data_IF_228002617460
#
_entry.id   IF_228002617460
#
_cell.length_a   1.000
_cell.length_b   1.000
_cell.length_c   1.000
_cell.angle_alpha   90.00
_cell.angle_beta   90.00
_cell.angle_gamma   90.00
#
_symmetry.space_group_name_H-M   'P 1'
#
loop_
_entity.id
_entity.type
_entity.pdbx_description
1 polymer ?
#
# COMPACT_ATOMS: atom_id res chain seq x y z
N UNK A 1 -29.83 -33.29 -7.31
CA UNK A 1 -28.71 -32.56 -8.01
C UNK A 1 -28.58 -31.63 -6.98
N UNK A 2 -27.36 -31.59 -5.87
CA UNK A 2 -27.10 -30.50 -4.88
C UNK A 2 -26.65 -29.73 -5.63
N UNK A 3 -26.93 -27.89 -5.43
CA UNK A 3 -27.16 -27.12 -5.75
C UNK A 3 -25.16 -26.84 -5.10
N UNK A 4 -24.14 -26.52 -6.43
CA UNK A 4 -22.73 -26.29 -5.46
C UNK A 4 -22.87 -24.81 -4.57
N UNK A 5 -22.33 -24.75 -3.32
CA UNK A 5 -22.41 -23.62 -2.70
C UNK A 5 -22.00 -22.54 -3.49
N UNK A 6 -22.31 -21.54 -3.16
CA UNK A 6 -22.30 -20.07 -3.68
C UNK A 6 -20.37 -20.01 -3.96
N UNK A 7 -19.86 -19.85 -4.87
CA UNK A 7 -18.73 -19.77 -4.50
C UNK A 7 -18.24 -18.28 -4.03
N UNK A 8 -17.65 -18.36 -2.78
CA UNK A 8 -17.07 -17.32 -2.26
C UNK A 8 -16.30 -16.79 -2.54
N UNK A 9 -16.90 -15.06 -3.32
CA UNK A 9 -16.57 -13.81 -3.21
C UNK A 9 -15.02 -13.47 -2.80
N UNK A 10 -13.78 -14.03 -3.66
CA UNK A 10 -12.65 -13.73 -3.19
C UNK A 10 -12.51 -12.24 -2.77
N UNK A 11 -11.75 -11.95 -1.43
CA UNK A 11 -11.50 -10.41 -1.23
C UNK A 11 -10.45 -10.10 -1.12
N UNK A 12 -10.22 -9.04 -2.49
CA UNK A 12 -8.76 -8.52 -3.13
C UNK A 12 -9.07 -6.95 -2.23
N UNK A 13 -7.84 -7.16 -1.38
CA UNK A 13 -7.59 -5.67 -0.68
C UNK A 13 -5.91 -5.02 -0.75
N UNK A 14 -6.03 -4.05 -1.26
CA UNK A 14 -4.73 -3.51 -1.43
C UNK A 14 -4.39 -2.85 -0.38
N UNK A 15 -3.38 -2.98 0.24
CA UNK A 15 -2.55 -1.90 1.64
C UNK A 15 -1.89 -0.84 1.00
N UNK A 16 -1.64 0.54 1.52
CA UNK A 16 -0.92 1.43 1.51
C UNK A 16 -0.55 2.03 2.65
N UNK A 17 0.48 2.51 2.60
CA UNK A 17 1.01 3.56 3.64
C UNK A 17 2.74 3.60 3.54
N UNK A 18 3.10 4.87 4.34
CA UNK A 18 4.41 5.43 3.76
C UNK A 18 5.76 4.28 4.03
N UNK A 19 6.65 4.76 3.31
CA UNK A 19 7.90 3.57 3.16
C UNK A 19 8.33 3.64 4.94
N UNK A 20 8.41 2.47 5.29
CA UNK A 20 9.11 1.88 6.82
C UNK A 20 7.93 1.96 7.77
N UNK A 21 6.91 2.44 7.98
CA UNK A 21 5.86 2.00 8.23
C UNK A 21 5.31 0.82 9.02
N UNK A 22 5.86 0.37 8.17
CA UNK A 22 5.06 -1.40 8.59
C UNK A 22 4.55 -2.11 8.16
N UNK A 23 3.70 -1.81 6.88
CA UNK A 23 3.07 -2.57 6.33
C UNK A 23 3.16 -4.22 5.81
N UNK A 24 4.35 -4.40 5.56
CA UNK A 24 4.89 -5.77 5.19
C UNK A 24 4.59 -6.18 6.80
N UNK A 25 5.54 -5.94 7.68
CA UNK A 25 4.92 -6.59 9.07
C UNK A 25 3.44 -6.65 9.32
N UNK A 26 2.86 -6.05 9.47
CA UNK A 26 1.17 -5.78 9.41
C UNK A 26 0.56 -7.65 8.49
N UNK A 27 1.17 -7.05 7.30
CA UNK A 27 0.22 -8.53 6.36
C UNK A 27 0.91 -9.38 6.70
N UNK A 28 2.32 -10.19 6.54
CA UNK A 28 2.89 -11.11 7.02
C UNK A 28 2.15 -11.75 8.40
N UNK A 29 2.15 -10.80 9.66
CA UNK A 29 1.20 -11.73 10.61
C UNK A 29 -0.39 -11.51 10.51
N UNK A 30 -0.80 -10.62 10.04
CA UNK A 30 -2.26 -10.92 9.21
C UNK A 30 -2.50 -12.42 8.36
N UNK A 31 -1.59 -12.22 7.37
CA UNK A 31 -1.90 -13.55 6.74
C UNK A 31 -1.24 -14.75 7.44
N UNK A 32 -0.88 -14.91 7.99
CA UNK A 32 -0.33 -15.59 9.11
C UNK A 32 -1.23 -16.12 10.02
N UNK A 33 -2.06 -15.45 10.72
CA UNK A 33 -3.04 -15.79 11.67
C UNK A 33 -4.48 -16.79 10.54
N UNK A 34 -4.74 -15.57 9.29
CA UNK A 34 -5.86 -15.79 8.76
C UNK A 34 -5.56 -17.29 8.05
N UNK A 35 -4.78 -17.76 7.97
CA UNK A 35 -4.04 -19.34 7.42
C UNK A 35 -4.25 -20.14 8.34
N UNK A 36 -3.72 -19.66 10.07
CA UNK A 36 -3.89 -20.46 11.07
C UNK A 36 -5.19 -20.68 11.33
N UNK A 37 -6.75 -19.65 11.02
CA UNK A 37 -7.89 -19.87 11.00
C UNK A 37 -8.34 -20.51 9.76
N UNK A 38 -7.60 -20.82 9.41
CA UNK A 38 -8.21 -22.20 8.08
C UNK A 38 -8.51 -21.40 6.62
N UNK A 39 -7.74 -19.71 6.63
CA UNK A 39 -8.64 -19.37 5.47
C UNK A 39 -7.51 -19.77 4.29
N UNK A 40 -7.62 -19.49 2.89
CA UNK A 40 -6.74 -18.89 1.65
C UNK A 40 -6.49 -18.03 1.64
N UNK A 41 -4.88 -17.61 1.71
CA UNK A 41 -4.47 -16.37 1.86
C UNK A 41 -3.58 -16.04 0.56
N UNK A 42 -3.46 -15.42 -0.11
CA UNK A 42 -2.50 -14.44 -1.06
C UNK A 42 -2.09 -13.65 -0.60
N UNK A 43 -0.86 -13.47 -0.04
CA UNK A 43 0.04 -12.19 0.18
C UNK A 43 1.23 -12.02 -0.97
N UNK A 44 0.96 -10.68 -1.98
CA UNK A 44 1.58 -10.26 -3.00
C UNK A 44 2.51 -9.20 -2.61
N UNK A 45 3.69 -8.77 -2.45
CA UNK A 45 4.41 -7.68 -2.36
C UNK A 45 4.04 -6.90 -3.68
N UNK A 46 3.51 -5.71 -4.08
CA UNK A 46 3.78 -4.68 -4.83
C UNK A 46 4.82 -3.69 -4.84
N UNK A 47 5.80 -3.58 -4.17
CA UNK A 47 6.89 -2.59 -3.80
C UNK A 47 7.76 -3.31 -4.57
N UNK A 48 8.22 -2.02 -5.31
CA UNK A 48 9.44 -2.39 -6.29
C UNK A 48 10.84 -3.07 -5.36
N UNK A 49 10.62 -2.52 -4.00
CA UNK A 49 11.81 -2.87 -3.10
C UNK A 49 11.70 -4.42 -3.04
N UNK A 50 10.70 -4.87 -2.93
CA UNK A 50 10.19 -6.52 -3.68
C UNK A 50 11.00 -7.19 -2.15
N UNK A 51 10.48 -6.74 -0.65
CA UNK A 51 11.10 -7.58 0.73
C UNK A 51 9.70 -7.73 1.60
N UNK A 52 8.20 -7.59 1.00
CA UNK A 52 7.27 -8.27 2.12
C UNK A 52 6.98 -9.15 2.40
N UNK A 53 7.42 -10.27 0.71
CA UNK A 53 7.49 -11.98 1.69
C UNK A 53 8.79 -12.16 2.67
N UNK A 54 9.95 -11.31 2.32
CA UNK A 54 11.45 -11.66 3.59
C UNK A 54 10.70 -11.83 4.53
N UNK A 55 9.55 -11.55 5.28
CA UNK A 55 9.61 -11.62 6.66
C UNK A 55 8.58 -12.71 7.13
N UNK A 56 7.62 -12.99 6.01
CA UNK A 56 6.90 -14.65 6.00
C UNK A 56 7.87 -15.65 5.90
N UNK A 57 9.13 -15.50 4.92
CA UNK A 57 9.53 -16.49 4.79
C UNK A 57 11.66 -16.38 5.22
N UNK A 58 11.73 -16.08 7.02
CA UNK A 58 12.64 -15.80 7.85
C UNK A 58 13.62 -14.99 7.30
N UNK A 59 13.26 -14.35 6.49
CA UNK A 59 14.65 -13.26 6.18
C UNK A 59 15.02 -13.73 4.44
N UNK A 60 14.19 -15.14 4.03
CA UNK A 60 14.55 -15.41 2.70
C UNK A 60 13.18 -14.64 1.46
N UNK A 61 14.34 -13.62 0.53
CA UNK A 61 13.74 -13.22 -0.68
C UNK A 61 13.09 -14.22 -1.94
N UNK A 62 11.66 -14.11 -2.45
CA UNK A 62 10.92 -14.36 -2.95
C UNK A 62 11.52 -14.52 -4.92
N UNK A 63 11.67 -15.25 -5.32
CA UNK A 63 11.97 -14.44 -6.84
C UNK A 63 10.88 -14.23 -7.08
N UNK A 64 11.08 -12.82 -7.90
CA UNK A 64 9.67 -11.92 -8.42
C UNK A 64 9.37 -12.20 -9.96
N UNK A 65 8.09 -11.66 -9.85
CA UNK A 65 7.50 -12.40 -11.12
C UNK A 65 8.25 -11.51 -11.78
N UNK A 66 8.44 -10.73 -12.11
CA UNK A 66 9.60 -9.69 -13.37
C UNK A 66 10.73 -10.19 -13.69
N UNK A 67 11.06 -10.49 -13.08
CA UNK A 67 12.61 -10.81 -13.35
C UNK A 67 12.51 -12.80 -13.66
N UNK A 68 11.93 -13.39 -13.25
CA UNK A 68 11.65 -14.86 -13.40
C UNK A 68 10.84 -14.65 -14.50
N UNK A 69 9.84 -14.10 -14.67
CA UNK A 69 9.17 -13.69 -16.54
C UNK A 69 10.87 -13.83 -17.51
N UNK A 70 11.49 -13.01 -17.38
CA UNK A 70 12.55 -12.20 -18.16
C UNK A 70 13.50 -13.45 -18.33
N UNK A 71 13.87 -13.69 -17.67
CA UNK A 71 14.71 -14.89 -17.48
C UNK A 71 13.92 -16.32 -18.13
N UNK A 72 12.84 -16.40 -17.43
CA UNK A 72 12.21 -17.93 -18.71
C UNK A 72 12.36 -17.14 -19.71
N UNK A 73 11.90 -16.17 -20.30
CA UNK A 73 11.91 -16.00 -21.71
C UNK A 73 13.34 -15.49 -22.51
N UNK A 74 13.95 -15.28 -22.28
CA UNK A 74 15.09 -15.51 -22.34
C UNK A 74 15.69 -16.64 -23.00
N UNK A 75 14.93 -17.60 -21.40
CA UNK A 75 15.72 -19.37 -21.99
C UNK A 75 14.54 -20.29 -22.98
N UNK A 76 13.56 -19.44 -23.68
CA UNK A 76 12.66 -19.71 -24.72
C UNK A 76 11.62 -20.68 -23.57
N UNK A 77 11.56 -20.24 -22.79
CA UNK A 77 10.24 -20.81 -21.44
C UNK A 77 9.62 -19.71 -20.92
N UNK A 78 8.45 -20.84 -20.76
CA UNK A 78 7.01 -19.46 -19.74
C UNK A 78 7.46 -19.79 -18.73
N UNK A 79 6.77 -18.44 -17.85
CA UNK A 79 6.76 -19.00 -16.34
C UNK A 79 5.55 -19.62 -15.66
N UNK A 80 5.84 -20.67 -15.00
CA UNK A 80 5.17 -21.07 -14.50
C UNK A 80 4.50 -20.48 -12.66
N UNK A 81 3.81 -20.98 -12.49
CA UNK A 81 3.28 -20.57 -10.40
C UNK A 81 4.15 -20.86 -9.98
N UNK A 82 4.78 -22.17 -10.12
CA UNK A 82 5.81 -23.05 -9.20
C UNK A 82 7.19 -22.16 -9.14
N UNK A 83 7.37 -20.92 -10.20
CA UNK A 83 8.90 -20.48 -10.22
C UNK A 83 8.60 -19.06 -9.39
N UNK A 84 7.28 -18.73 -8.86
CA UNK A 84 7.16 -17.44 -8.97
C UNK A 84 5.93 -17.01 -7.51
N UNK A 85 5.47 -18.88 -6.90
CA UNK A 85 4.44 -18.61 -5.91
C UNK A 85 5.36 -19.46 -4.89
N UNK A 86 5.27 -19.43 -3.62
CA UNK A 86 5.78 -20.03 -2.56
C UNK A 86 4.87 -20.08 -1.22
N UNK A 87 5.20 -21.35 -0.70
CA UNK A 87 4.04 -21.47 0.88
C UNK A 87 4.67 -21.50 2.00
N UNK A 88 3.95 -21.12 2.93
CA UNK A 88 4.89 -21.26 4.29
C UNK A 88 3.55 -21.28 5.30
N UNK A 89 3.19 -22.00 6.17
CA UNK A 89 2.76 -22.37 6.98
C UNK A 89 0.78 -21.84 6.71
N UNK A 90 0.50 -22.47 5.69
CA UNK A 90 -0.93 -22.15 4.55
C UNK A 90 -0.63 -20.73 4.16
N UNK A 91 -0.01 -20.01 4.24
CA UNK A 91 0.27 -18.74 3.43
C UNK A 91 0.68 -18.80 1.94
N UNK A 92 0.21 -18.25 0.89
CA UNK A 92 0.63 -18.16 -0.50
C UNK A 92 1.42 -16.98 -0.49
N UNK A 93 2.11 -17.01 -0.96
CA UNK A 93 3.08 -15.98 -1.20
C UNK A 93 3.57 -15.66 -2.85
N UNK A 94 3.61 -14.02 -2.53
CA UNK A 94 4.30 -13.61 -4.41
C UNK A 94 5.02 -12.36 -4.52
N UNK A 95 6.10 -12.27 -5.06
CA UNK A 95 6.27 -10.87 -5.13
C UNK A 95 6.58 -10.55 -6.82
N UNK A 96 5.29 -9.49 -6.92
CA UNK A 96 5.54 -8.65 -8.19
C UNK A 96 6.89 -8.66 -8.71
N UNK A 97 7.78 -8.11 -8.07
CA UNK A 97 9.55 -7.29 -8.44
C UNK A 97 9.10 -5.89 -9.07
N UNK A 98 10.29 -4.83 -9.43
CA UNK A 98 10.01 -3.87 -10.47
C UNK A 98 11.34 -4.03 -10.89
N UNK A 99 11.29 -2.67 -11.73
CA UNK A 99 12.60 -2.10 -12.74
C UNK A 99 13.86 -2.59 -11.52
N UNK A 100 14.66 -2.40 -12.10
CA UNK A 100 16.54 -2.38 -11.42
C UNK A 100 16.71 -1.04 -10.96
N UNK A 101 16.99 -1.29 -9.93
CA UNK A 101 17.21 0.24 -9.04
C UNK A 101 17.69 1.14 -9.94
N UNK A 102 17.43 2.43 -9.81
CA UNK A 102 17.70 3.57 -10.88
C UNK A 102 17.60 3.35 -12.38
N UNK A 103 16.87 2.36 -12.51
CA UNK A 103 16.55 2.30 -14.21
C UNK A 103 14.68 2.28 -14.32
N UNK A 104 14.36 2.44 -15.58
CA UNK A 104 12.44 2.49 -15.63
C UNK A 104 11.72 2.98 -14.33
N UNK A 105 10.35 2.85 -14.74
CA UNK A 105 9.74 3.68 -13.76
C UNK A 105 8.88 2.41 -13.07
N UNK A 106 9.04 2.59 -11.36
CA UNK A 106 8.18 1.49 -10.57
C UNK A 106 6.74 1.56 -11.15
N UNK A 107 5.95 2.25 -11.53
CA UNK A 107 4.25 2.33 -12.26
C UNK A 107 3.84 1.52 -13.42
N UNK A 108 5.09 1.91 -14.34
CA UNK A 108 5.01 0.67 -15.50
C UNK A 108 5.47 -0.90 -14.99
N UNK A 109 6.25 -0.87 -13.82
CA UNK A 109 6.70 -2.24 -13.74
C UNK A 109 5.36 -3.17 -13.40
N UNK A 110 4.89 -2.39 -12.22
CA UNK A 110 3.31 -2.65 -11.56
C UNK A 110 2.29 -2.97 -12.30
N UNK A 111 1.91 -2.01 -13.56
CA UNK A 111 1.08 -2.79 -14.57
C UNK A 111 1.56 -3.97 -15.38
N UNK A 112 2.73 -3.85 -15.69
CA UNK A 112 3.63 -5.46 -16.21
C UNK A 112 3.79 -6.45 -15.22
N UNK A 113 3.74 -6.18 -14.48
CA UNK A 113 3.62 -7.76 -13.23
C UNK A 113 2.26 -7.95 -12.84
N UNK A 114 1.46 -6.88 -12.87
CA UNK A 114 -0.03 -7.45 -12.82
C UNK A 114 -0.54 -8.38 -14.66
N UNK A 115 0.20 -7.67 -15.63
CA UNK A 115 -0.43 -8.37 -16.47
C UNK A 115 0.53 -9.77 -16.61
N UNK A 116 1.57 -10.08 -15.82
CA UNK A 116 2.19 -11.39 -15.72
C UNK A 116 1.27 -12.45 -15.24
N UNK A 117 0.96 -11.78 -13.79
CA UNK A 117 -0.44 -12.57 -13.34
C UNK A 117 -1.51 -12.54 -13.39
N UNK A 118 -2.14 -12.11 -14.56
CA UNK A 118 -3.43 -12.56 -15.23
C UNK A 118 -2.73 -13.10 -16.19
N UNK A 119 -1.94 -13.46 -17.24
CA UNK A 119 -1.37 -14.13 -17.47
C UNK A 119 -1.13 -15.75 -17.33
N UNK A 120 -0.70 -15.56 -16.07
CA UNK A 120 -0.64 -16.90 -15.11
C UNK A 120 -2.07 -17.34 -14.30
N UNK A 121 -3.08 -16.73 -14.77
CA UNK A 121 -4.70 -16.74 -14.36
C UNK A 121 -5.11 -16.60 -13.08
N UNK A 122 -4.71 -15.17 -13.00
CA UNK A 122 -5.17 -14.30 -11.36
C UNK A 122 -6.60 -14.80 -11.41
N UNK A 123 -7.79 -14.00 -12.29
CA UNK A 123 -8.90 -14.44 -11.57
C UNK A 123 -9.33 -16.13 -11.12
N UNK A 124 -8.67 -17.12 -11.44
CA UNK A 124 -8.88 -18.07 -11.22
C UNK A 124 -8.31 -18.89 -10.51
N UNK A 125 -7.97 -18.10 -9.61
CA UNK A 125 -7.62 -18.68 -8.19
C UNK A 125 -8.72 -18.37 -6.91
N UNK A 126 -8.22 -19.58 -6.38
CA UNK A 126 -9.41 -19.81 -5.63
C UNK A 126 -9.34 -19.49 -4.62
N UNK A 127 -9.16 -17.97 -3.56
CA UNK A 127 -8.61 -17.05 -2.27
C UNK A 127 -9.40 -17.22 -1.24
N UNK A 128 -9.45 -17.16 0.01
CA UNK A 128 -10.41 -16.32 0.59
C UNK A 128 -10.46 -14.99 0.63
N UNK A 129 -9.06 -14.65 0.41
CA UNK A 129 -8.38 -13.38 1.03
C UNK A 129 -7.06 -13.43 0.04
N UNK A 130 -7.14 -12.22 -1.11
CA UNK A 130 -5.22 -11.39 -1.62
C UNK A 130 -5.28 -10.34 -1.06
N UNK A 131 -4.35 -10.38 -0.75
CA UNK A 131 -3.64 -9.10 -0.03
C UNK A 131 -2.70 -8.31 -0.91
N UNK A 132 -2.86 -7.34 -0.88
CA UNK A 132 -1.50 -6.09 -2.16
C UNK A 132 -1.17 -5.66 -1.13
N UNK A 133 0.62 -5.33 -0.85
CA UNK A 133 1.22 -4.72 -0.59
C UNK A 133 1.36 -3.40 -1.48
N UNK A 134 1.18 -2.38 -1.25
CA UNK A 134 1.45 -1.16 -2.28
C UNK A 134 2.19 -0.15 -1.58
N UNK A 135 3.38 0.49 -2.44
CA UNK A 135 4.01 1.71 -1.75
C UNK A 135 3.11 2.70 -1.99
N UNK A 136 2.88 3.21 -0.85
CA UNK A 136 1.91 4.12 0.01
C UNK A 136 2.17 5.93 -0.56
N UNK A 137 3.43 6.11 -0.71
CA UNK A 137 4.79 7.15 -0.50
C UNK A 137 3.82 8.00 -1.94
N UNK A 138 3.95 7.28 -3.19
CA UNK A 138 3.62 7.96 -4.81
C UNK A 138 2.39 6.69 -5.38
N UNK A 139 0.92 7.83 -4.91
CA UNK A 139 -0.41 7.08 -5.75
C UNK A 139 -0.63 7.51 -6.80
N UNK A 140 0.36 7.93 -7.83
CA UNK A 140 0.62 7.85 -9.44
C UNK A 140 0.28 6.42 -10.03
N UNK A 141 -0.17 6.48 -11.49
CA UNK A 141 -1.16 5.40 -12.53
C UNK A 141 -0.97 4.56 -11.91
N UNK A 142 0.41 3.85 -11.80
CA UNK A 142 0.74 2.45 -11.75
C UNK A 142 0.50 1.92 -9.96
N UNK A 143 0.79 2.50 -9.23
CA UNK A 143 0.61 2.30 -7.93
C UNK A 143 -0.55 2.50 -7.58
N UNK A 144 -1.65 3.67 -8.36
CA UNK A 144 -3.31 3.86 -7.91
C UNK A 144 -3.43 2.93 -8.88
N UNK A 145 -3.16 1.68 -9.29
CA UNK A 145 -3.66 0.38 -10.44
C UNK A 145 -5.13 -0.56 -9.75
N UNK A 146 -4.85 -0.51 -8.65
CA UNK A 146 -5.80 -1.04 -8.02
C UNK A 146 -7.32 -0.50 -7.55
N UNK A 147 -7.18 0.47 -7.29
CA UNK A 147 -8.10 1.44 -7.30
C UNK A 147 -8.73 2.18 -8.55
N UNK A 148 -7.90 2.36 -9.70
CA UNK A 148 -8.26 3.04 -10.76
C UNK A 148 -8.78 2.34 -11.75
N UNK A 149 -8.13 0.85 -11.64
CA UNK A 149 -9.46 -0.45 -12.24
C UNK A 149 -10.28 -1.51 -11.46
N UNK A 150 -10.53 -0.95 -10.68
CA UNK A 150 -11.88 -1.79 -9.47
C UNK A 150 -10.93 -3.12 -9.42
N UNK A 151 -9.47 -3.37 -9.32
CA UNK A 151 -8.99 -4.54 -9.30
C UNK A 151 -9.35 -5.03 -7.57
N UNK A 152 -9.53 -4.09 -6.50
CA UNK A 152 -9.24 -4.63 -5.17
C UNK A 152 -10.92 -3.79 -4.84
N UNK A 153 -11.99 -4.54 -3.84
CA UNK A 153 -12.50 -4.52 -3.35
C UNK A 153 -12.36 -3.04 -2.36
N UNK A 154 -11.62 -2.87 -1.23
CA UNK A 154 -11.16 -2.18 -0.62
C UNK A 154 -9.81 -1.73 -0.38
N UNK A 155 -9.62 -0.73 0.12
CA UNK A 155 -7.73 -0.19 0.27
C UNK A 155 -8.32 -0.13 1.97
N UNK A 156 -6.75 -0.90 2.85
CA UNK A 156 -6.70 -0.24 4.05
C UNK A 156 -4.98 0.19 3.89
N UNK A 157 -5.51 1.66 4.85
CA UNK A 157 -4.14 2.30 5.34
C UNK A 157 -3.10 2.00 6.52
N UNK A 158 -2.10 2.08 6.27
CA UNK A 158 -1.20 1.42 7.81
C UNK A 158 0.13 2.92 7.63
N UNK A 159 -0.86 3.58 9.07
CA UNK A 159 -0.63 4.90 9.53
C UNK A 159 0.08 4.70 11.23
N UNK A 160 1.03 5.58 11.39
CA UNK A 160 1.64 6.38 12.80
C UNK A 160 0.66 7.65 13.43
N UNK A 161 0.96 7.55 14.40
CA UNK A 161 0.67 9.02 15.36
C UNK A 161 1.58 10.06 14.50
N UNK A 162 2.69 10.14 13.42
CA UNK A 162 3.37 11.02 12.74
C UNK A 162 2.60 11.55 11.53
N UNK A 163 2.93 12.67 11.15
CA UNK A 163 2.24 13.59 10.02
C UNK A 163 2.50 13.66 8.68
N UNK A 164 3.70 13.06 8.74
CA UNK A 164 4.52 12.00 7.13
C UNK A 164 3.38 11.02 6.95
N UNK A 165 3.29 10.32 7.90
CA UNK A 165 2.46 8.87 7.39
C UNK A 165 1.03 9.24 7.57
N UNK A 166 0.65 10.31 8.04
CA UNK A 166 -1.27 10.88 7.96
C UNK A 166 -1.25 11.59 6.60
N UNK A 167 -0.41 12.28 6.28
CA UNK A 167 0.04 12.74 4.97
C UNK A 167 -0.11 11.85 3.90
N UNK A 168 0.69 11.09 4.34
CA UNK A 168 0.38 9.80 2.78
C UNK A 168 -1.13 8.65 3.13
N UNK A 169 -1.53 8.73 3.89
CA UNK A 169 -2.47 8.16 4.30
C UNK A 169 -3.93 9.00 3.95
N UNK A 170 -3.84 10.26 3.79
CA UNK A 170 -4.89 11.25 3.06
C UNK A 170 -4.87 11.52 1.46
N UNK A 171 -3.45 11.42 1.13
CA UNK A 171 -3.24 10.75 -0.19
C UNK A 171 -3.97 9.77 -0.74
N UNK A 172 -3.79 8.46 -0.28
CA UNK A 172 -4.88 7.33 -0.62
C UNK A 172 -6.27 7.54 -0.77
N UNK A 173 -6.29 8.43 0.65
CA UNK A 173 -8.05 8.73 1.09
C UNK A 173 -8.37 9.78 -0.38
N UNK A 174 -7.45 10.39 -0.76
CA UNK A 174 -7.93 11.10 -1.76
C UNK A 174 -7.71 10.57 -3.20
N UNK A 175 -7.07 10.06 -3.43
CA UNK A 175 -7.32 8.96 -4.91
C UNK A 175 -8.37 7.80 -4.91
N UNK A 176 -8.72 7.54 -3.40
CA UNK A 176 -9.93 6.59 -4.01
C UNK A 176 -10.99 7.75 -3.61
N UNK A 177 -11.17 9.01 -3.01
CA UNK A 177 -12.38 9.81 -3.23
C UNK A 177 -12.62 10.40 -4.95
N UNK A 178 -11.46 10.32 -5.59
CA UNK A 178 -11.07 10.84 -6.65
C UNK A 178 -11.71 9.87 -7.49
N UNK A 179 -11.37 8.58 -8.01
CA UNK A 179 -11.63 7.58 -8.19
C UNK A 179 -12.96 7.12 -8.21
N UNK A 180 -13.93 7.01 -6.84
CA UNK A 180 -15.42 6.99 -6.49
C UNK A 180 -15.93 8.44 -7.44
N UNK A 181 -15.47 9.30 -7.77
CA UNK A 181 -16.18 10.60 -8.29
C UNK A 181 -16.41 10.01 -10.01
N UNK A 182 -15.02 9.47 -10.02
CA UNK A 182 -15.49 8.77 -11.65
C UNK A 182 -16.17 7.84 -11.95
N UNK A 183 -17.03 7.26 -10.87
CA UNK A 183 -17.48 5.60 -11.48
C UNK A 183 -17.22 4.41 -10.54
N UNK A 184 -15.75 4.47 -9.86
CA UNK A 184 -15.38 3.64 -9.83
C UNK A 184 -15.78 3.06 -8.21
N UNK A 185 -15.28 1.73 -7.70
CA UNK A 185 -16.39 1.09 -6.26
C UNK A 185 -15.48 0.83 -5.08
N UNK A 186 -13.97 1.45 -5.40
CA UNK A 186 -13.29 1.07 -4.17
C UNK A 186 -13.19 1.84 -3.29
N UNK A 187 -13.12 1.52 -2.24
CA UNK A 187 -13.48 2.23 -0.89
C UNK A 187 -12.41 1.89 0.03
N UNK A 188 -12.31 2.86 1.02
CA UNK A 188 -11.28 2.60 2.02
C UNK A 188 -11.70 2.12 3.46
N UNK A 189 -11.57 0.64 3.62
CA UNK A 189 -12.12 -0.39 4.54
C UNK A 189 -11.52 0.25 6.23
N UNK A 190 -10.55 0.90 6.53
CA UNK A 190 -10.29 1.20 7.70
C UNK A 190 -8.04 1.73 7.58
N UNK A 191 -8.27 2.45 8.73
CA UNK A 191 -6.75 2.65 9.27
C UNK A 191 -6.28 1.65 10.27
N UNK A 192 -4.84 1.27 9.57
CA UNK A 192 -4.12 0.20 11.11
C UNK A 192 -2.99 1.42 11.44
N UNK A 193 -3.22 1.49 12.61
CA UNK A 193 -2.31 2.15 13.37
C UNK A 193 -1.34 1.24 13.32
N UNK A 194 -0.04 1.49 13.38
CA UNK A 194 1.09 1.24 13.74
C UNK A 194 2.53 1.81 14.50
N UNK A 195 2.86 1.06 15.27
CA UNK A 195 3.43 1.87 16.47
C UNK A 195 3.27 3.09 17.24
N UNK A 196 1.55 2.53 17.66
CA UNK A 196 0.78 3.30 18.42
C UNK A 196 2.11 4.12 19.59
N UNK A 197 2.48 5.40 19.52
CA UNK A 197 2.69 5.81 20.60
C UNK A 197 1.69 6.46 22.21
N UNK A 198 0.39 6.29 21.61
CA UNK A 198 -0.69 6.75 22.25
C UNK A 198 -0.90 7.92 22.16
N UNK A 199 -0.63 8.84 21.23
CA UNK A 199 -0.86 10.73 21.04
C UNK A 199 -1.88 11.30 20.39
N UNK A 200 -2.51 9.95 19.40
CA UNK A 200 -3.82 9.99 19.35
C UNK A 200 -4.21 10.75 18.29
N UNK A 201 -3.18 11.12 17.25
CA UNK A 201 -3.30 12.12 15.81
C UNK A 201 -3.68 10.55 14.97
N UNK A 202 -3.59 9.99 14.82
CA UNK A 202 -3.89 8.84 13.83
C UNK A 202 -5.44 8.54 14.33
N UNK A 203 -6.07 8.32 15.24
CA UNK A 203 -7.34 8.13 15.80
C UNK A 203 -8.03 9.42 15.07
N UNK A 204 -7.66 10.92 15.35
CA UNK A 204 -8.18 11.70 14.97
C UNK A 204 -7.76 12.20 13.34
N UNK A 205 -7.41 11.23 12.80
CA UNK A 205 -7.31 11.42 11.31
C UNK A 205 -8.38 10.35 11.29
N UNK A 206 -8.53 8.86 11.62
CA UNK A 206 -9.66 8.32 11.07
C UNK A 206 -11.37 8.82 11.39
N UNK A 207 -11.59 9.65 12.13
CA UNK A 207 -12.79 9.95 12.99
C UNK A 207 -12.68 11.64 11.63
N UNK A 208 -11.87 12.44 11.37
CA UNK A 208 -12.13 13.47 10.58
C UNK A 208 -11.97 12.99 9.15
N UNK A 209 -12.03 11.68 8.47
CA UNK A 209 -11.66 11.15 7.33
C UNK A 209 -13.31 10.58 7.40
N UNK A 210 -13.23 9.71 8.41
CA UNK A 210 -15.11 9.11 8.59
C UNK A 210 -14.38 7.81 8.14
N UNK A 211 -13.69 7.23 8.52
CA UNK A 211 -12.89 5.57 8.73
C UNK A 211 -12.90 5.05 9.63
N UNK A 212 -13.30 3.92 10.09
CA UNK A 212 -12.91 3.15 11.10
C UNK A 212 -11.09 3.14 11.51
N UNK A 213 -10.81 2.95 12.49
CA UNK A 213 -9.62 2.01 12.91
C UNK A 213 -9.69 0.26 13.31
N UNK A 214 -9.10 0.22 12.76
CA UNK A 214 -9.30 -1.61 12.28
C UNK A 214 -8.45 -2.53 13.49
N UNK A 215 -7.33 -1.56 13.44
CA UNK A 215 -6.13 -2.20 14.88
C UNK A 215 -5.17 -1.16 14.98
N UNK A 216 -5.01 -1.27 16.45
CA UNK A 216 -3.76 -0.56 16.90
C UNK A 216 -2.70 -1.08 17.24
N UNK A 217 -1.33 -1.57 16.66
CA UNK A 217 -0.43 -2.10 16.80
C UNK A 217 0.73 -1.42 17.72
N UNK A 218 0.64 -1.49 18.81
CA UNK A 218 1.61 -0.89 19.59
C UNK A 218 3.19 -0.31 19.18
N UNK A 219 3.68 0.60 19.75
CA UNK A 219 4.86 1.37 19.79
C UNK A 219 5.68 -0.14 20.89
N UNK A 220 6.19 -1.42 20.47
CA UNK A 220 6.79 -1.84 21.18
C UNK A 220 8.16 -2.96 20.88
N UNK A 221 8.77 -2.54 21.80
CA UNK A 221 10.40 -3.35 21.38
C UNK A 221 10.49 -4.85 21.46
N UNK A 222 9.68 -5.49 21.78
CA UNK A 222 9.52 -7.03 21.67
C UNK A 222 9.04 -7.49 20.17
N UNK A 223 7.94 -6.60 19.66
CA UNK A 223 7.49 -6.27 18.46
C UNK A 223 8.61 -5.86 17.40
N UNK A 224 9.08 -4.70 17.58
CA UNK A 224 10.51 -4.33 17.02
C UNK A 224 11.41 -5.22 16.75
N UNK A 225 12.00 -5.65 18.39
CA UNK A 225 13.31 -7.07 17.73
C UNK A 225 12.95 -7.86 17.24
N UNK A 226 11.48 -8.66 17.49
CA UNK A 226 11.15 -9.94 16.63
C UNK A 226 11.13 -9.73 15.28
N UNK A 227 10.41 -8.33 14.70
CA UNK A 227 10.20 -8.39 13.52
C UNK A 227 11.58 -7.92 13.26
N UNK A 228 12.76 -7.44 14.04
CA UNK A 228 13.97 -6.96 12.66
C UNK A 228 14.93 -8.72 12.44
N UNK A 229 13.94 -9.31 13.30
CA UNK A 229 14.28 -11.10 13.44
C UNK A 229 13.77 -12.16 12.13
N UNK A 230 12.86 -11.11 11.31
CA UNK A 230 11.87 -11.76 10.49
C UNK A 230 11.11 -13.05 11.07
N UNK A 231 10.79 -12.75 12.77
CA UNK A 231 10.00 -13.37 13.34
C UNK A 231 8.26 -12.81 13.26
N UNK A 232 7.49 -13.93 13.31
CA UNK A 232 6.06 -13.77 12.87
C UNK A 232 5.32 -13.94 14.57
N UNK A 233 4.77 -12.86 14.94
CA UNK A 233 4.38 -12.76 16.30
C UNK A 233 2.65 -12.77 16.35
N UNK A 234 2.27 -13.14 15.24
CA UNK A 234 0.73 -13.06 15.26
C UNK A 234 0.53 -14.26 15.06
N UNK A 235 0.86 -15.41 15.85
CA UNK A 235 1.49 -16.68 15.93
C UNK A 235 -0.05 -16.93 17.19
N UNK A 236 -0.93 -18.21 16.60
CA UNK A 236 -2.13 -18.41 17.58
C UNK A 236 -1.54 -18.98 18.65
N UNK A 237 -2.18 -18.25 20.09
CA UNK A 237 -1.86 -18.44 21.49
C UNK A 237 -0.36 -17.72 21.96
N UNK A 238 0.18 -16.81 21.19
CA UNK A 238 1.32 -16.08 21.39
C UNK A 238 0.56 -14.44 22.12
N UNK A 239 1.23 -13.89 22.70
CA UNK A 239 1.21 -12.85 23.08
C UNK A 239 0.08 -12.00 22.62
N UNK A 240 0.71 -11.57 20.94
CA UNK A 240 -0.11 -10.57 20.41
C UNK A 240 -1.12 -11.68 19.20
N UNK A 241 -1.67 -12.98 19.77
CA UNK A 241 -2.31 -13.13 18.95
C UNK A 241 -4.38 -12.66 18.89
N UNK A 242 -4.11 -12.26 19.75
CA UNK A 242 -5.88 -11.61 19.91
C UNK A 242 -5.88 -10.75 19.07
N UNK A 243 -4.57 -9.77 18.95
CA UNK A 243 -4.48 -8.81 18.13
C UNK A 243 -4.81 -9.02 16.75
N UNK A 244 -3.72 -9.56 16.33
CA UNK A 244 -4.46 -10.39 14.76
C UNK A 244 -5.41 -11.39 14.44
N UNK A 245 -5.96 -11.83 15.40
CA UNK A 245 -7.07 -12.38 15.72
C UNK A 245 -8.10 -10.88 15.35
N UNK A 246 -8.36 -10.27 16.02
CA UNK A 246 -8.74 -9.43 16.08
C UNK A 246 -9.03 -8.69 14.25
N UNK A 247 -7.67 -8.11 14.46
CA UNK A 247 -7.67 -7.33 12.98
C UNK A 247 -7.99 -8.35 11.42
N UNK A 248 -8.22 -9.59 11.70
CA UNK A 248 -8.13 -10.69 10.80
C UNK A 248 -10.26 -10.61 10.74
N UNK A 249 -10.54 -10.42 11.92
CA UNK A 249 -12.10 -9.96 11.74
C UNK A 249 -12.68 -8.62 11.07
N UNK A 250 -11.42 -7.68 11.48
CA UNK A 250 -12.21 -6.67 11.03
C UNK A 250 -12.11 -6.43 9.66
N UNK A 251 -10.89 -6.82 9.55
CA UNK A 251 -10.42 -6.81 7.66
C UNK A 251 -11.58 -7.64 6.98
N UNK A 252 -11.83 -8.65 7.27
CA UNK A 252 -13.19 -9.80 6.96
C UNK A 252 -14.59 -8.93 6.97
N UNK A 253 -14.70 -8.01 7.64
CA UNK A 253 -16.53 -7.06 7.51
C UNK A 253 -16.37 -6.11 7.11
N UNK A 254 -15.23 -5.26 7.20
CA UNK A 254 -14.90 -3.66 7.31
C UNK A 254 -15.47 -4.01 5.28
N UNK A 255 -16.81 -2.80 5.45
CA UNK A 255 -16.99 -2.40 3.82
C UNK A 255 -16.12 -1.31 3.42
N UNK A 256 -16.15 -1.15 1.88
CA UNK A 256 -15.80 -0.53 1.33
C UNK A 256 -16.19 1.41 1.72
N UNK A 257 -15.75 1.81 2.28
CA UNK A 257 -16.46 3.28 2.93
C UNK A 257 -15.52 4.49 1.79
N UNK A 258 -16.53 5.55 1.73
CA UNK A 258 -15.89 6.65 0.97
C UNK A 258 -15.61 7.65 2.03
N UNK A 259 -13.87 7.73 1.97
CA UNK A 259 -13.58 8.71 2.96
C UNK A 259 -13.37 10.17 2.37
N UNK A 260 -13.68 11.14 3.42
CA UNK A 260 -13.61 12.82 3.03
C UNK A 260 -12.26 13.22 3.81
N UNK A 261 -11.36 13.24 2.29
CA UNK A 261 -10.08 13.62 2.63
C UNK A 261 -10.09 15.08 3.26
N UNK A 262 -8.75 15.66 4.07
CA UNK A 262 -8.58 16.43 4.61
C UNK A 262 -7.72 17.45 3.71
N UNK A 263 -8.05 18.73 3.46
CA UNK A 263 -6.78 19.49 3.16
C UNK A 263 -6.07 19.96 4.03
N UNK A 264 -4.28 20.40 3.48
CA UNK A 264 -3.49 20.49 4.52
C UNK A 264 -3.54 20.88 5.39
N UNK A 265 -3.72 22.05 5.61
CA UNK A 265 -4.39 22.86 6.80
C UNK A 265 -4.75 21.86 8.07
N UNK A 266 -6.40 21.31 7.28
CA UNK A 266 -7.28 20.26 8.02
C UNK A 266 -6.27 19.35 8.83
N UNK A 267 -5.29 18.97 8.15
CA UNK A 267 -4.81 17.56 8.66
C UNK A 267 -3.35 18.25 9.45
N UNK A 268 -3.05 19.22 9.18
CA UNK A 268 -1.90 20.01 10.03
C UNK A 268 -2.55 20.31 11.34
N UNK A 269 -4.13 20.64 11.42
CA UNK A 269 -4.51 21.32 12.87
C UNK A 269 -4.25 20.12 13.31
N UNK A 270 -4.36 18.49 13.34
CA UNK A 270 -4.66 17.19 14.07
C UNK A 270 -3.42 17.71 14.93
N UNK A 271 -1.93 18.20 14.70
CA UNK A 271 -1.01 18.41 15.57
C UNK A 271 -1.00 19.68 15.91
N UNK A 272 -1.37 20.15 17.05
CA UNK A 272 -1.16 21.08 18.22
C UNK A 272 0.06 21.99 17.28
N UNK A 273 -0.45 22.91 17.08
CA UNK A 273 -0.03 23.95 16.33
C UNK A 273 0.51 24.85 16.92
N UNK A 274 0.60 25.12 17.89
CA UNK A 274 1.07 26.53 18.98
C UNK A 274 2.42 26.51 18.95
N UNK A 275 3.20 25.30 18.64
CA UNK A 275 4.99 25.89 18.91
C UNK A 275 5.59 25.61 17.33
N UNK A 276 4.57 25.68 16.63
CA UNK A 276 5.36 25.68 14.79
C UNK A 276 5.04 26.98 14.49
N UNK A 277 6.13 27.54 13.57
CA UNK A 277 6.31 29.07 12.69
C UNK A 277 5.23 28.13 11.43
N UNK A 278 4.03 28.12 11.41
CA UNK A 278 3.19 27.82 11.22
C UNK A 278 3.04 29.76 9.56
N UNK A 279 3.21 30.56 10.17
CA UNK A 279 2.85 32.07 9.24
C UNK A 279 4.05 32.54 8.79
N UNK A 280 4.33 31.66 8.17
CA UNK A 280 5.54 31.54 7.11
C UNK A 280 4.87 32.31 6.03
N UNK A 281 4.97 33.55 5.13
CA UNK A 281 4.76 33.78 4.09
C UNK A 281 5.14 33.20 2.98
N UNK A 282 4.74 32.89 1.99
CA UNK A 282 5.55 32.43 0.71
C UNK A 282 5.81 33.58 -0.30
N UNK A 283 7.29 34.18 -0.15
CA UNK A 283 8.20 35.07 -0.71
C UNK A 283 8.18 34.44 -2.23
N UNK A 284 7.93 34.89 -3.19
CA UNK A 284 7.82 34.00 -4.50
C UNK A 284 9.12 35.01 -5.10
N UNK A 285 10.31 33.46 -5.05
CA UNK A 285 11.29 33.79 -5.52
C UNK A 285 11.66 34.89 -6.92
N UNK A 286 12.39 35.81 -7.31
CA UNK A 286 12.66 36.22 -8.84
C UNK A 286 13.42 35.54 -9.68
N UNK A 287 13.69 35.39 -11.06
CA UNK A 287 15.02 35.57 -11.27
C UNK A 287 16.69 35.68 -10.91
N UNK A 288 16.32 37.11 -10.60
CA UNK A 288 17.27 37.37 -9.93
C UNK A 288 17.99 36.55 -8.58
N UNK A 289 16.96 36.36 -7.53
CA UNK A 289 17.27 35.74 -6.57
C UNK A 289 17.85 33.83 -7.06
N UNK A 290 17.49 33.75 -7.98
CA UNK A 290 17.94 32.56 -8.60
C UNK A 290 19.51 32.46 -9.64
N UNK A 291 19.81 33.76 -10.01
CA UNK A 291 20.96 33.66 -10.89
C UNK A 291 21.45 34.40 -9.92
N UNK A 292 21.82 34.91 -9.08
CA UNK A 292 22.74 35.94 -8.03
C UNK A 292 23.65 36.85 -8.86
N UNK A 293 22.91 37.36 -10.28
CA UNK A 293 23.53 38.16 -11.32
C UNK A 293 22.44 38.73 -12.11
N UNK A 294 22.24 40.01 -12.38
CA UNK A 294 21.28 40.85 -13.54
C UNK A 294 21.09 40.66 -14.51
N UNK A 295 19.54 39.29 -14.14
CA UNK A 295 19.21 38.73 -15.60
C UNK A 295 19.17 39.60 -16.90
N UNK A 296 19.92 39.21 -18.01
CA UNK A 296 19.77 39.62 -19.00
C UNK A 296 18.62 39.34 -19.90
N UNK A 297 17.60 40.51 -19.81
CA UNK A 297 16.43 40.47 -21.03
C UNK A 297 16.44 39.80 -21.86
N UNK A 298 16.69 38.87 -22.63
CA UNK A 298 17.05 38.41 -23.99
C UNK A 298 15.40 38.53 -24.39
N UNK A 299 15.32 39.12 -25.29
CA UNK A 299 13.90 39.49 -25.80
C UNK A 299 13.34 38.10 -26.78
N UNK A 300 12.40 37.61 -26.45
CA UNK A 300 11.79 36.48 -27.27
C UNK A 300 12.10 36.58 -28.74
N UNK A 301 12.33 35.51 -29.37
CA UNK A 301 12.62 35.55 -30.66
C UNK A 301 11.39 34.72 -31.39
N UNK A 302 10.20 34.32 -30.61
CA UNK A 302 9.34 34.22 -30.79
C UNK A 302 8.25 35.33 -31.83
N UNK A 303 8.01 34.78 -32.44
CA UNK A 303 7.58 35.51 -34.01
C UNK A 303 5.84 35.20 -33.89
N UNK A 304 5.20 35.97 -32.90
CA UNK A 304 3.81 36.09 -32.71
C UNK A 304 2.90 36.58 -34.20
N UNK A 305 2.81 35.20 -34.66
CA UNK A 305 1.71 35.29 -35.77
C UNK A 305 0.70 36.10 -35.18
N UNK A 306 0.80 37.32 -35.51
CA UNK A 306 -1.10 37.81 -35.13
C UNK A 306 -1.75 37.12 -36.58
N UNK A 307 -2.96 36.60 -36.15
CA UNK A 307 -4.09 35.96 -36.61
C UNK A 307 -3.59 36.04 -38.14
N UNK A 308 -4.38 34.59 -38.43
CA UNK A 308 -4.63 33.99 -40.12
C UNK A 308 -6.03 33.57 -39.61
#
# INVERSE_FOLDING_TARGET
>A
MEVPPAKKETQIIAIYGKGGIGKSFTLANLSYMMAAQGKRVLLIGCDPKSDTTSLLFGGRSCPTIIETSSRKKAAGEQVQIGDVCFKRDGVFAMELGGPEVGRGCGGRGIIHGFELLEKLGFHQWDFDYVLLDFLGDVVCGGFGLPIARDMCQKVIVVGSNDLQSLYVANNVCSAVDYFRKLGGNVGVAGLVINKDDGTGEAQAFADAVGIPVLAAIPADDDIRRKSANYEIVGTPGGQWAGLFEALGVQVAEAPPLRPNPLTHDALLNLFKGDAVGRGVVLNPATMEDMCGSEVLNKPSLEVVYEGV
#
